data_IF_884816353253
#
_entry.id   IF_884816353253
#
_cell.length_a   1.000
_cell.length_b   1.000
_cell.length_c   1.000
_cell.angle_alpha   90.00
_cell.angle_beta   90.00
_cell.angle_gamma   90.00
#
_symmetry.space_group_name_H-M   'P 1'
#
loop_
_entity.id
_entity.type
_entity.pdbx_description
1 polymer ?
#
# COMPACT_ATOMS: atom_id res chain seq x y z
N UNK A 1 -19.77 32.67 4.85
CA UNK A 1 -18.56 32.61 5.74
C UNK A 1 -17.64 31.06 4.91
N UNK A 2 -17.58 30.28 4.53
CA UNK A 2 -16.31 29.41 3.87
C UNK A 2 -15.52 29.01 4.46
N UNK A 3 -15.01 28.71 5.39
CA UNK A 3 -13.72 28.52 6.02
C UNK A 3 -12.90 27.22 5.46
N UNK A 4 -12.26 27.60 4.56
CA UNK A 4 -10.88 26.80 4.65
C UNK A 4 -10.85 25.45 4.03
N UNK A 5 -11.02 25.05 2.87
CA UNK A 5 -11.09 23.97 2.19
C UNK A 5 -9.43 23.90 1.94
N UNK A 6 -8.75 22.63 2.01
CA UNK A 6 -7.24 22.34 1.95
C UNK A 6 -6.10 22.79 2.95
N UNK A 7 -6.15 22.41 4.15
CA UNK A 7 -4.53 22.48 4.30
C UNK A 7 -3.67 21.16 4.23
N UNK A 8 -2.69 20.97 3.33
CA UNK A 8 -2.08 19.89 2.62
C UNK A 8 -1.67 18.94 3.92
N UNK A 9 -1.58 19.18 4.80
CA UNK A 9 -1.35 18.35 6.41
C UNK A 9 -2.75 17.66 6.50
N UNK A 10 -4.13 18.48 6.81
CA UNK A 10 -5.70 17.77 6.60
C UNK A 10 -5.98 17.07 5.74
N UNK A 11 -5.11 16.11 4.72
CA UNK A 11 -5.37 15.68 3.43
C UNK A 11 -5.12 14.30 3.68
N UNK A 12 -3.83 14.68 3.97
CA UNK A 12 -2.75 13.43 3.95
C UNK A 12 -3.42 12.64 5.35
N UNK A 13 -3.65 13.43 6.44
CA UNK A 13 -4.26 12.60 7.20
C UNK A 13 -5.61 12.22 7.03
N UNK A 14 -6.82 12.87 6.54
CA UNK A 14 -7.68 12.11 6.13
C UNK A 14 -7.62 10.93 5.36
N UNK A 15 -6.46 11.07 3.87
CA UNK A 15 -6.37 9.94 3.64
C UNK A 15 -5.41 8.48 4.33
N UNK A 16 -5.04 8.72 5.26
CA UNK A 16 -4.26 7.67 5.90
C UNK A 16 -5.55 7.44 6.55
N UNK A 17 -6.59 8.26 7.19
CA UNK A 17 -7.85 7.83 8.16
C UNK A 17 -8.52 7.06 7.04
N UNK A 18 -8.43 7.12 5.92
CA UNK A 18 -9.50 6.58 5.30
C UNK A 18 -9.11 5.09 4.45
N UNK A 19 -8.09 5.35 4.63
CA UNK A 19 -7.25 3.96 3.70
C UNK A 19 -7.70 3.06 4.54
N UNK A 20 -6.70 3.47 6.00
CA UNK A 20 -6.67 2.68 7.28
C UNK A 20 -8.12 1.78 7.80
N UNK A 21 -9.17 2.80 8.25
CA UNK A 21 -10.29 2.07 7.87
C UNK A 21 -10.83 1.13 6.67
N UNK A 22 -10.47 1.32 5.62
CA UNK A 22 -10.68 0.05 4.21
C UNK A 22 -10.12 -0.91 4.82
N UNK A 23 -8.58 -0.94 5.11
CA UNK A 23 -7.46 -2.10 5.46
C UNK A 23 -8.03 -2.52 6.22
N UNK A 24 -8.31 -1.82 7.70
CA UNK A 24 -8.36 -2.69 8.85
C UNK A 24 -10.00 -3.69 8.74
N UNK A 25 -10.87 -2.83 8.40
CA UNK A 25 -12.43 -3.18 8.11
C UNK A 25 -12.14 -5.15 7.29
N UNK A 26 -11.17 -4.93 6.00
CA UNK A 26 -10.97 -6.03 5.32
C UNK A 26 -10.22 -7.16 5.76
N UNK A 27 -9.36 -6.54 6.31
CA UNK A 27 -8.22 -7.48 6.90
C UNK A 27 -8.15 -7.88 8.34
N UNK A 28 -8.68 -7.34 9.30
CA UNK A 28 -8.62 -7.63 11.22
C UNK A 28 -7.43 -7.05 10.75
N UNK A 29 -6.41 -6.74 10.54
CA UNK A 29 -5.18 -6.40 11.00
C UNK A 29 -5.30 -4.78 11.18
N UNK A 30 -4.82 -4.24 12.36
CA UNK A 30 -4.68 -3.19 13.09
C UNK A 30 -3.47 -2.23 12.10
N UNK A 31 -3.90 -1.10 11.79
CA UNK A 31 -3.13 0.21 11.38
C UNK A 31 -2.31 1.00 12.44
N UNK A 32 -1.11 1.11 12.74
CA UNK A 32 -0.48 2.04 13.95
C UNK A 32 -0.52 3.29 13.00
N UNK A 33 -1.15 4.62 12.92
CA UNK A 33 -0.93 5.92 12.75
C UNK A 33 1.06 5.96 13.41
N UNK A 34 1.78 6.53 12.20
CA UNK A 34 3.04 7.34 12.79
C UNK A 34 2.44 8.34 12.30
N UNK A 35 2.38 9.90 12.56
CA UNK A 35 2.50 11.20 12.20
C UNK A 35 4.16 10.99 11.68
N UNK A 36 4.66 10.95 10.31
CA UNK A 36 6.19 11.98 10.55
C UNK A 36 5.81 13.46 11.25
N UNK A 37 7.20 13.73 11.38
CA UNK A 37 7.47 14.98 12.72
C UNK A 37 6.54 15.96 11.43
N UNK A 38 5.79 16.28 10.27
CA UNK A 38 5.55 17.10 9.16
C UNK A 38 4.01 16.69 9.29
N UNK A 39 2.68 17.41 9.63
CA UNK A 39 1.80 17.46 9.12
C UNK A 39 1.75 16.96 7.33
N UNK A 40 2.25 17.04 6.73
CA UNK A 40 2.08 17.12 5.24
C UNK A 40 2.20 15.74 4.61
N UNK A 41 3.21 15.00 5.81
CA UNK A 41 3.14 13.34 5.39
C UNK A 41 2.32 12.69 6.83
N UNK A 42 1.82 11.34 6.17
CA UNK A 42 1.36 10.25 6.98
C UNK A 42 1.74 9.53 6.89
N UNK A 43 2.10 8.44 8.23
CA UNK A 43 2.47 7.18 7.68
C UNK A 43 1.54 6.19 8.79
N UNK A 44 0.95 5.02 7.61
CA UNK A 44 0.20 3.89 8.65
C UNK A 44 1.47 2.39 8.34
N UNK A 45 1.34 1.90 9.49
CA UNK A 45 2.09 0.71 9.81
C UNK A 45 1.21 -0.33 9.74
N UNK A 46 1.08 -1.62 8.91
CA UNK A 46 0.36 -2.66 9.55
C UNK A 46 1.22 -3.79 9.44
N UNK A 47 1.30 -4.67 10.43
CA UNK A 47 1.70 -5.71 10.91
C UNK A 47 0.69 -6.58 11.52
N UNK A 48 0.69 -7.82 11.01
CA UNK A 48 0.13 -8.67 10.88
C UNK A 48 0.67 -9.84 12.07
N UNK A 49 0.27 -10.07 13.12
CA UNK A 49 0.76 -11.29 13.64
C UNK A 49 1.52 -12.18 13.01
N UNK A 50 2.73 -12.78 13.70
CA UNK A 50 3.39 -13.97 13.50
C UNK A 50 4.56 -13.59 12.76
N UNK A 51 5.79 -14.16 13.24
CA UNK A 51 7.34 -13.52 12.85
C UNK A 51 7.39 -13.81 11.41
N UNK A 52 7.10 -14.60 10.44
CA UNK A 52 7.09 -14.71 8.84
C UNK A 52 6.07 -13.68 8.43
N UNK A 53 4.92 -12.95 9.04
CA UNK A 53 4.44 -11.87 8.43
C UNK A 53 5.17 -10.56 8.27
N UNK A 54 4.66 -10.46 6.64
CA UNK A 54 5.18 -8.94 6.02
C UNK A 54 4.61 -7.88 7.03
N UNK A 55 5.68 -6.56 7.20
CA UNK A 55 5.04 -5.11 7.44
C UNK A 55 4.65 -4.04 6.48
N UNK A 56 3.68 -4.15 6.03
CA UNK A 56 3.39 -3.16 5.10
C UNK A 56 3.18 -2.27 5.46
N UNK A 57 3.85 -1.10 4.89
CA UNK A 57 3.73 0.82 5.45
C UNK A 57 3.31 1.44 4.56
N UNK A 58 2.66 2.46 4.63
CA UNK A 58 1.40 2.70 3.54
C UNK A 58 1.62 4.54 4.09
N UNK A 59 2.28 5.37 3.02
CA UNK A 59 2.94 7.05 3.21
C UNK A 59 1.79 7.60 2.50
N UNK A 60 1.08 8.60 2.85
CA UNK A 60 -0.31 9.40 1.96
C UNK A 60 0.59 10.46 2.73
N UNK A 61 0.93 11.62 1.23
CA UNK A 61 0.28 13.17 0.86
C UNK A 61 -0.50 13.66 0.42
N UNK A 62 -0.82 14.72 0.35
CA UNK A 62 -2.33 15.44 -0.21
C UNK A 62 -2.95 15.00 -1.63
N UNK A 63 -1.89 14.69 -2.58
CA UNK A 63 -2.55 14.16 -3.50
C UNK A 63 -1.99 12.57 -4.00
N UNK A 64 -1.15 11.66 -3.30
CA UNK A 64 -0.14 10.72 -3.72
C UNK A 64 -0.11 9.49 -2.60
N UNK A 65 -0.12 8.53 -2.54
CA UNK A 65 0.40 7.40 -1.95
C UNK A 65 1.39 6.46 -2.30
N UNK A 66 2.21 5.99 -1.15
CA UNK A 66 3.40 5.19 -1.29
C UNK A 66 2.58 3.99 -0.36
N UNK A 67 3.19 2.43 -1.16
CA UNK A 67 2.75 1.40 -0.53
C UNK A 67 4.62 1.09 -0.41
N UNK A 68 4.61 0.23 0.56
CA UNK A 68 6.36 -0.32 0.52
C UNK A 68 5.98 -1.70 1.68
N UNK A 69 6.64 -2.55 1.62
CA UNK A 69 7.04 -3.71 2.57
C UNK A 69 7.75 -4.04 2.48
N UNK A 70 8.78 -4.35 4.63
CA UNK A 70 9.58 -3.98 5.11
C UNK A 70 10.61 -4.82 4.37
N UNK A 71 10.19 -6.18 3.96
CA UNK A 71 10.90 -7.34 3.24
C UNK A 71 11.29 -7.25 2.28
N UNK A 72 11.01 -6.05 1.74
CA UNK A 72 11.15 -5.63 -0.01
C UNK A 72 11.94 -4.17 0.13
N UNK A 73 13.04 -3.96 0.69
CA UNK A 73 13.92 -2.74 1.08
C UNK A 73 14.13 -1.83 -0.38
N UNK A 74 14.17 -0.32 -0.35
CA UNK A 74 13.79 0.01 -1.65
C UNK A 74 13.13 0.23 -2.66
N UNK A 75 12.13 -0.28 -2.22
CA UNK A 75 10.96 -0.40 -3.29
C UNK A 75 9.74 0.17 -2.82
N UNK A 76 9.37 1.10 -3.45
CA UNK A 76 7.72 1.71 -3.05
C UNK A 76 7.21 2.10 -4.39
N UNK A 77 5.55 1.85 -4.50
CA UNK A 77 4.87 1.67 -5.45
C UNK A 77 4.03 3.24 -4.95
N UNK A 78 4.47 3.91 -5.89
CA UNK A 78 3.40 5.26 -6.04
C UNK A 78 2.22 4.66 -6.64
N UNK A 79 0.99 5.73 -6.17
CA UNK A 79 -0.51 5.87 -6.35
C UNK A 79 -0.37 6.98 -6.40
N UNK A 80 -1.41 7.53 -7.87
CA UNK A 80 -2.01 9.20 -7.46
C UNK A 80 -3.34 9.36 -7.19
N UNK A 81 -3.56 10.31 -6.44
CA UNK A 81 -5.14 10.47 -5.76
C UNK A 81 -5.75 11.75 -6.44
N UNK A 82 -6.69 11.11 -7.20
CA UNK A 82 -7.78 12.23 -8.01
C UNK A 82 -8.97 12.21 -7.06
N UNK A 83 -9.21 11.71 -6.31
CA UNK A 83 -10.69 11.81 -5.21
C UNK A 83 -10.53 12.65 -4.11
N UNK A 84 -11.38 12.42 -3.55
CA UNK A 84 -11.34 12.91 -1.83
C UNK A 84 -11.64 12.22 -1.15
N UNK A 85 -10.83 12.02 0.74
CA UNK A 85 -10.49 11.26 1.13
C UNK A 85 -11.62 10.47 1.64
N UNK A 86 -13.48 11.36 1.86
CA UNK A 86 -14.70 10.53 2.21
C UNK A 86 -15.33 10.02 0.90
N UNK A 87 -14.83 10.00 -0.08
CA UNK A 87 -15.58 9.36 -1.07
C UNK A 87 -14.79 8.17 -1.34
N UNK A 88 -13.43 7.81 -0.84
CA UNK A 88 -12.67 6.56 -0.88
C UNK A 88 -13.47 5.07 -0.86
N UNK A 89 -14.43 4.97 0.33
CA UNK A 89 -15.50 3.96 0.48
C UNK A 89 -16.38 3.73 -0.51
N UNK A 90 -17.09 4.77 -1.14
CA UNK A 90 -18.15 4.81 -2.63
C UNK A 90 -17.16 4.16 -3.57
N UNK A 91 -16.03 4.90 -3.86
CA UNK A 91 -15.04 4.66 -5.13
C UNK A 91 -14.56 3.28 -4.97
N UNK A 92 -14.28 2.64 -4.02
CA UNK A 92 -13.91 1.43 -3.52
C UNK A 92 -14.55 0.32 -3.98
N UNK A 93 -16.03 0.75 -3.91
CA UNK A 93 -17.28 -0.41 -4.04
C UNK A 93 -17.52 -0.08 -5.28
N UNK A 94 -17.24 0.73 -6.27
CA UNK A 94 -17.69 1.06 -7.65
C UNK A 94 -16.64 0.38 -8.72
N UNK A 95 -15.65 -0.26 -8.24
CA UNK A 95 -14.57 -0.69 -8.80
C UNK A 95 -14.27 -0.01 -10.04
N UNK A 96 -13.46 0.95 -10.33
CA UNK A 96 -12.91 1.99 -11.76
C UNK A 96 -12.22 1.80 -12.37
N UNK A 97 -11.70 0.17 -12.42
CA UNK A 97 -10.27 0.13 -13.15
C UNK A 97 -9.82 0.47 -14.68
N UNK A 98 -9.90 1.64 -14.79
CA UNK A 98 -9.81 1.78 -16.31
C UNK A 98 -8.90 3.12 -16.49
N UNK A 99 -7.47 3.18 -15.60
CA UNK A 99 -6.67 4.04 -15.62
C UNK A 99 -5.24 3.97 -16.06
N UNK A 100 -4.31 4.65 -16.77
CA UNK A 100 -3.41 4.35 -17.02
C UNK A 100 -2.15 4.40 -15.73
N UNK A 101 -2.34 4.40 -14.53
CA UNK A 101 -1.61 5.24 -13.73
C UNK A 101 -2.66 4.29 -12.27
N UNK A 102 -1.70 4.43 -11.19
CA UNK A 102 -2.41 3.55 -10.11
C UNK A 102 -2.81 4.75 -9.52
N UNK A 103 -4.73 4.02 -8.75
CA UNK A 103 -5.02 4.90 -7.92
C UNK A 103 -5.01 4.73 -6.52
N UNK A 104 -5.85 5.68 -5.74
CA UNK A 104 -6.17 5.31 -4.08
C UNK A 104 -6.96 3.95 -4.56
N UNK A 105 -7.76 3.60 -5.11
CA UNK A 105 -8.57 2.64 -4.52
C UNK A 105 -7.77 1.18 -5.15
N UNK A 106 -6.91 1.10 -5.64
CA UNK A 106 -5.52 0.53 -6.16
C UNK A 106 -4.94 0.46 -4.96
N UNK A 107 -4.53 1.41 -4.52
CA UNK A 107 -3.56 1.19 -3.35
C UNK A 107 -4.37 0.39 -2.44
N UNK A 108 -5.49 0.38 -2.09
CA UNK A 108 -6.45 -0.09 -1.02
C UNK A 108 -6.48 -1.54 -1.18
N UNK A 109 -6.82 -1.87 -2.29
CA UNK A 109 -6.63 -3.41 -3.09
C UNK A 109 -5.08 -4.11 -2.78
N UNK A 110 -4.37 -3.51 -3.55
CA UNK A 110 -3.23 -4.26 -3.17
C UNK A 110 -2.70 -3.70 -1.88
N UNK A 111 -2.88 -3.18 -0.76
CA UNK A 111 -2.61 -3.00 0.76
C UNK A 111 -3.50 -4.35 0.66
N UNK A 112 -4.65 -4.42 0.95
CA UNK A 112 -5.32 -5.71 1.59
C UNK A 112 -4.89 -7.13 1.00
N UNK A 113 -4.41 -6.88 -0.18
CA UNK A 113 -3.83 -8.40 -1.15
C UNK A 113 -2.22 -8.39 -0.51
N UNK A 114 -1.69 -7.62 -0.25
CA UNK A 114 -0.50 -7.94 0.46
C UNK A 114 -0.68 -8.52 1.79
N UNK A 115 -1.85 -8.27 2.75
CA UNK A 115 -1.61 -8.76 3.79
C UNK A 115 -2.52 -10.18 4.09
N UNK A 116 -3.51 -9.97 3.01
CA UNK A 116 -4.54 -11.52 2.60
C UNK A 116 -3.93 -12.60 2.02
N UNK A 117 -3.52 -12.43 0.63
CA UNK A 117 -2.62 -13.35 0.07
C UNK A 117 -1.11 -12.95 -0.03
N UNK A 118 -0.36 -12.13 -0.13
CA UNK A 118 0.84 -12.10 0.00
C UNK A 118 1.26 -11.50 -1.24
N UNK A 119 2.77 -11.67 -1.26
CA UNK A 119 3.38 -11.21 -2.97
C UNK A 119 4.54 -11.76 -2.55
N UNK A 120 4.88 -11.83 -4.03
CA UNK A 120 6.11 -11.80 -5.14
C UNK A 120 6.86 -10.77 -5.44
N UNK A 121 8.51 -10.82 -4.65
CA UNK A 121 9.64 -10.22 -5.21
C UNK A 121 10.24 -10.93 -6.01
N UNK A 122 10.95 -10.11 -7.19
CA UNK A 122 12.20 -10.93 -7.56
C UNK A 122 12.88 -9.78 -8.15
N UNK A 123 14.31 -9.86 -7.57
CA UNK A 123 14.91 -8.95 -7.74
C UNK A 123 16.10 -9.54 -8.81
N UNK A 124 16.66 -9.71 -9.98
CA UNK A 124 17.94 -10.11 -11.00
C UNK A 124 18.93 -8.95 -11.45
N UNK A 125 19.67 -9.26 -12.22
CA UNK A 125 20.66 -7.93 -12.85
C UNK A 125 19.71 -7.54 -14.08
N UNK A 126 19.42 -6.33 -13.45
CA UNK A 126 18.71 -5.21 -13.99
C UNK A 126 16.93 -4.91 -14.47
N UNK A 127 16.93 -5.65 -13.37
CA UNK A 127 15.54 -6.06 -13.50
C UNK A 127 14.82 -6.61 -11.88
N UNK A 128 13.99 -5.50 -11.50
CA UNK A 128 13.05 -5.72 -10.24
C UNK A 128 11.60 -5.66 -10.69
N UNK A 129 11.10 -6.52 -10.08
CA UNK A 129 9.90 -7.09 -10.11
C UNK A 129 8.88 -7.47 -8.80
N UNK A 130 7.65 -6.47 -8.72
CA UNK A 130 7.34 -7.19 -7.18
C UNK A 130 5.56 -7.52 -8.16
N UNK A 131 5.36 -8.26 -7.58
CA UNK A 131 3.89 -8.85 -8.04
C UNK A 131 3.12 -8.93 -6.61
N UNK A 132 1.88 -8.47 -6.88
CA UNK A 132 1.23 -8.99 -5.73
C UNK A 132 -0.41 -9.23 -6.12
N UNK A 133 -0.58 -10.21 -5.55
CA UNK A 133 -1.59 -11.29 -5.92
C UNK A 133 -3.00 -10.75 -5.70
N UNK A 134 -3.41 -9.73 -6.51
CA UNK A 134 -4.86 -9.24 -7.11
C UNK A 134 -5.40 -9.95 -7.97
N UNK A 135 -7.18 -9.66 -8.46
CA UNK A 135 -8.00 -9.64 -9.65
C UNK A 135 -7.89 -8.79 -10.27
N UNK A 136 -7.24 -8.29 -11.55
CA UNK A 136 -6.51 -8.80 -11.95
C UNK A 136 -4.90 -8.81 -11.14
N UNK A 137 -3.79 -9.77 -11.09
CA UNK A 137 -2.98 -9.81 -10.52
C UNK A 137 -2.27 -8.79 -11.09
N UNK A 138 -1.83 -7.80 -10.43
CA UNK A 138 -0.75 -6.39 -10.22
C UNK A 138 1.18 -7.15 -10.51
N UNK A 139 1.57 -6.11 -11.40
CA UNK A 139 2.52 -6.17 -11.83
C UNK A 139 3.51 -4.78 -11.87
N UNK A 140 4.09 -4.84 -10.96
CA UNK A 140 5.00 -3.76 -11.16
C UNK A 140 6.83 -4.26 -11.38
N UNK A 141 7.39 -3.67 -12.31
CA UNK A 141 8.61 -3.70 -12.71
C UNK A 141 9.41 -2.51 -13.09
N UNK A 142 10.58 -2.47 -12.97
CA UNK A 142 11.77 -1.69 -13.13
C UNK A 142 13.09 -2.00 -13.91
N UNK A 143 13.26 -1.48 -14.46
CA UNK A 143 14.84 -2.02 -15.04
C UNK A 143 15.90 -1.07 -14.46
N UNK A 144 16.43 -1.34 -13.27
CA UNK A 144 17.83 -0.45 -13.38
C UNK A 144 19.18 -0.74 -14.03
N UNK A 145 19.38 -0.12 -14.28
CA UNK A 145 20.91 -0.75 -15.65
C UNK A 145 22.53 -0.55 -14.24
N UNK A 146 22.23 -0.93 -13.00
CA UNK A 146 23.61 -0.55 -12.25
C UNK A 146 23.90 -1.99 -11.48
N UNK A 147 25.21 -1.85 -11.34
CA UNK A 147 25.22 -3.56 -11.09
C UNK A 147 25.39 -2.98 -9.30
N UNK A 148 25.14 -3.94 -8.25
CA UNK A 148 26.06 -5.66 -8.68
C UNK A 148 24.70 -6.90 -9.26
N UNK A 149 24.99 -7.83 -9.76
CA UNK A 149 23.73 -9.01 -10.29
C UNK A 149 23.60 -9.23 -9.03
N UNK A 150 22.78 -9.43 -8.07
CA UNK A 150 22.20 -10.62 -7.49
C UNK A 150 20.68 -10.68 -7.65
N UNK A 151 20.56 -12.40 -7.63
CA UNK A 151 19.06 -12.89 -7.90
C UNK A 151 18.37 -13.25 -6.65
N UNK A 152 17.73 -12.68 -6.34
CA UNK A 152 16.38 -13.22 -5.25
C UNK A 152 15.13 -13.06 -5.39
N UNK A 153 14.39 -13.97 -5.08
CA UNK A 153 12.79 -14.33 -5.50
C UNK A 153 12.60 -14.70 -4.07
N UNK A 154 11.62 -14.20 -3.49
CA UNK A 154 10.62 -14.17 -2.48
C UNK A 154 9.51 -14.35 -2.88
N UNK A 155 8.50 -15.43 -2.47
CA UNK A 155 7.32 -15.43 -2.53
C UNK A 155 6.74 -15.19 -0.62
N UNK A 156 6.05 -14.58 -0.40
CA UNK A 156 5.50 -14.57 1.25
C UNK A 156 4.45 -14.36 0.74
N UNK A 157 3.43 -16.15 1.27
CA UNK A 157 2.31 -15.93 1.56
C UNK A 157 1.48 -15.15 2.86
N UNK A 158 0.74 -15.02 3.64
CA UNK A 158 0.10 -14.99 4.58
C UNK A 158 -0.09 -15.85 4.80
N UNK A 159 0.64 -16.34 5.93
CA UNK A 159 -0.01 -17.60 6.73
C UNK A 159 -1.53 -17.73 7.86
N UNK A 160 -2.58 -18.23 7.42
CA UNK A 160 -3.92 -18.26 7.81
C UNK A 160 -3.20 -18.35 9.22
N UNK A 161 -4.09 -17.14 9.98
CA UNK A 161 -4.28 -17.78 11.59
C UNK A 161 -4.29 -18.93 11.76
N UNK A 162 -3.50 -20.05 12.71
CA UNK A 162 -3.63 -20.94 12.82
C UNK A 162 -4.71 -21.49 13.86
N UNK A 163 -5.74 -22.19 12.87
CA UNK A 163 -7.32 -22.53 13.76
C UNK A 163 -6.80 -23.27 14.93
N UNK A 164 -7.39 -22.16 15.92
CA UNK A 164 -7.32 -22.90 17.42
C UNK A 164 -7.75 -24.02 17.70
N UNK A 165 -7.60 -25.63 17.73
CA UNK A 165 -8.19 -26.70 17.90
C UNK A 165 -8.68 -26.79 19.64
#
# INVERSE_FOLDING_TARGET
MTSGSGEPAGQARRWTEAIAALVVERTGVPGRLASSGTDLQQEIRFAPPGPSSPVLVVMCEEGQGFLSVDRVRGVSVLYEFDGEPDELPARWARDPRQRSWLSEVELVDHAIAVLIAGYRFRRVPFHEELRINTSPPFRWITVDLGWPPFAFSRWEPVEPPAARR
#
